data_IF_995194504771
#
_entry.id   IF_995194504771
#
_cell.length_a   1.000
_cell.length_b   1.000
_cell.length_c   1.000
_cell.angle_alpha   90.00
_cell.angle_beta   90.00
_cell.angle_gamma   90.00
#
_symmetry.space_group_name_H-M   'P 1'
#
loop_
_entity.id
_entity.type
_entity.pdbx_description
1 polymer ?
#
# COMPACT_ATOMS: atom_id res chain seq x y z
N UNK A 1 -3.37 -2.30 -6.39
CA UNK A 1 -3.55 -1.20 -5.06
C UNK A 1 -1.85 -0.12 -5.78
N UNK A 2 -2.22 1.35 -5.31
CA UNK A 2 -1.46 2.39 -5.87
C UNK A 2 -1.62 3.32 -4.68
N UNK A 3 -0.69 4.29 -4.59
CA UNK A 3 -0.14 5.47 -3.95
C UNK A 3 0.24 7.02 -3.63
N UNK A 4 -0.65 7.88 -3.89
CA UNK A 4 0.09 9.10 -4.32
C UNK A 4 0.41 9.68 -2.79
N UNK A 5 1.56 10.84 -3.08
CA UNK A 5 1.67 11.84 -1.88
C UNK A 5 2.58 13.18 -3.18
N UNK A 6 2.11 14.18 -1.95
CA UNK A 6 2.23 15.42 -2.51
C UNK A 6 3.78 15.81 -2.03
N UNK A 7 4.82 15.27 -3.13
CA UNK A 7 6.41 15.88 -2.52
C UNK A 7 7.11 14.71 -1.41
N UNK A 8 7.78 14.69 -0.85
CA UNK A 8 8.84 13.86 -0.51
C UNK A 8 8.29 13.73 0.92
N UNK A 9 7.62 14.37 1.48
CA UNK A 9 7.02 14.21 3.13
C UNK A 9 5.53 14.65 2.82
N UNK A 10 5.08 15.48 1.75
CA UNK A 10 3.76 15.80 2.06
C UNK A 10 2.37 14.87 2.57
N UNK A 11 1.07 15.39 2.12
CA UNK A 11 0.33 14.62 2.46
C UNK A 11 0.36 13.34 1.30
N UNK A 12 -0.40 11.91 1.93
CA UNK A 12 -0.35 10.72 1.64
C UNK A 12 -1.23 10.26 1.60
N UNK A 13 -1.63 9.46 0.22
CA UNK A 13 -3.13 8.59 0.05
C UNK A 13 -3.13 7.48 -0.76
N UNK A 14 -3.65 6.76 -0.82
CA UNK A 14 -3.67 5.56 -1.10
C UNK A 14 -4.79 4.86 -1.31
N UNK A 15 -4.89 3.53 -2.30
CA UNK A 15 -6.34 2.87 -2.31
C UNK A 15 -6.50 1.33 -3.22
N UNK A 16 -7.18 0.79 -3.05
CA UNK A 16 -7.21 -0.48 -3.86
C UNK A 16 -8.48 -0.15 -4.47
N UNK A 17 -8.02 -0.70 -6.00
CA UNK A 17 -9.31 -1.27 -6.66
C UNK A 17 -9.42 -2.73 -7.15
N UNK A 18 -10.50 -3.20 -7.79
CA UNK A 18 -10.71 -4.39 -8.50
C UNK A 18 -9.97 -4.12 -9.90
N UNK A 19 -8.89 -4.83 -10.57
CA UNK A 19 -8.49 -4.62 -11.67
C UNK A 19 -9.01 -5.00 -12.86
N UNK A 20 -10.40 -5.53 -12.62
CA UNK A 20 -11.90 -6.41 -13.86
C UNK A 20 -12.20 -5.39 -13.95
N UNK A 21 -12.84 -4.15 -12.88
CA UNK A 21 -14.02 -3.37 -12.95
C UNK A 21 -13.67 -2.12 -12.50
N UNK A 22 -12.48 -2.11 -12.20
CA UNK A 22 -11.88 -0.65 -11.50
C UNK A 22 -12.66 -0.13 -10.59
N UNK A 23 -13.37 -0.93 -9.76
CA UNK A 23 -14.12 -0.46 -8.67
C UNK A 23 -13.11 -0.45 -6.92
N UNK A 24 -13.56 1.11 -6.61
CA UNK A 24 -12.61 0.86 -5.58
C UNK A 24 -13.09 0.32 -4.40
N UNK A 25 -12.49 -1.21 -3.76
CA UNK A 25 -11.98 -1.29 -2.72
C UNK A 25 -12.20 -0.93 -1.23
N UNK A 26 -11.06 0.00 -1.46
CA UNK A 26 -10.63 1.05 0.06
C UNK A 26 -9.91 2.13 -0.27
N UNK A 27 -10.17 3.22 0.47
CA UNK A 27 -9.25 4.53 -0.16
C UNK A 27 -8.56 4.87 1.59
N UNK A 28 -7.59 5.29 1.92
CA UNK A 28 -6.85 5.67 3.12
C UNK A 28 -6.39 7.25 3.11
N UNK A 29 -6.64 8.47 3.92
CA UNK A 29 -6.04 9.44 3.95
C UNK A 29 -7.00 10.38 3.52
N UNK A 30 -6.20 11.85 2.82
CA UNK A 30 -4.65 12.12 2.98
C UNK A 30 -4.46 11.87 4.56
N UNK A 31 -3.20 11.08 4.75
CA UNK A 31 -2.66 11.60 5.88
C UNK A 31 -1.42 12.70 5.82
N UNK A 32 -1.88 13.73 6.71
CA UNK A 32 -0.85 14.99 6.19
C UNK A 32 0.99 14.64 5.89
N UNK A 33 1.50 13.87 6.71
CA UNK A 33 2.35 13.93 6.10
C UNK A 33 2.98 12.35 6.20
N UNK A 34 3.68 12.24 5.06
CA UNK A 34 3.54 10.68 4.52
C UNK A 34 4.56 10.43 3.20
N UNK A 35 5.02 9.33 2.48
CA UNK A 35 5.99 9.06 1.77
C UNK A 35 5.47 8.15 0.51
N UNK A 36 5.29 8.01 -0.54
CA UNK A 36 4.87 7.39 -1.89
C UNK A 36 4.94 5.84 -1.62
N UNK A 37 6.05 5.90 -1.36
CA UNK A 37 6.81 4.04 -0.07
C UNK A 37 5.43 3.56 0.43
N UNK A 38 5.73 4.40 1.98
CA UNK A 38 4.62 4.07 2.62
C UNK A 38 3.30 4.01 2.57
N UNK A 39 3.11 4.60 1.71
CA UNK A 39 1.32 4.51 1.19
C UNK A 39 1.49 3.38 -0.06
N UNK A 40 2.75 3.48 -0.90
CA UNK A 40 2.18 2.08 -1.40
C UNK A 40 2.28 0.28 -0.03
N UNK A 41 2.97 0.49 0.41
CA UNK A 41 3.50 -0.76 1.77
C UNK A 41 1.95 -0.61 2.59
N UNK A 42 1.11 0.31 2.72
CA UNK A 42 0.33 0.13 3.73
C UNK A 42 -1.05 0.05 2.70
N UNK A 43 -1.44 0.37 1.39
CA UNK A 43 -1.92 -0.16 0.03
C UNK A 43 -2.04 -1.51 0.31
N UNK A 44 -0.76 -2.47 -0.06
CA UNK A 44 -0.52 -3.71 -0.04
C UNK A 44 -1.04 -4.86 1.25
N UNK A 45 -0.50 -3.52 2.35
CA UNK A 45 -1.31 -4.77 3.27
C UNK A 45 -2.65 -4.43 3.52
N UNK A 46 -3.05 -3.56 3.60
CA UNK A 46 -4.77 -3.10 3.59
C UNK A 46 -5.32 -4.40 2.66
N UNK A 47 -4.98 -4.10 1.38
CA UNK A 47 -5.65 -5.14 -0.01
C UNK A 47 -5.05 -6.61 0.53
N UNK A 48 -4.24 -6.94 1.32
CA UNK A 48 -4.22 -8.94 1.74
C UNK A 48 -5.09 -8.59 3.14
N UNK A 49 -4.97 -7.90 3.77
CA UNK A 49 -6.45 -7.87 5.11
C UNK A 49 -7.54 -8.10 4.27
N UNK A 50 -7.87 -7.02 3.68
CA UNK A 50 -9.43 -7.37 2.80
C UNK A 50 -9.75 -8.43 2.16
N UNK A 51 -8.69 -9.33 1.16
CA UNK A 51 -8.71 -10.57 1.00
C UNK A 51 -9.04 -11.48 2.10
N UNK A 52 -8.01 -11.58 3.19
CA UNK A 52 -8.24 -12.64 3.91
C UNK A 52 -9.72 -12.35 4.88
N UNK A 53 -10.48 -10.95 5.29
CA UNK A 53 -11.06 -11.19 5.83
C UNK A 53 -12.94 -11.42 4.84
N UNK A 54 -11.78 -11.67 3.85
CA UNK A 54 -13.43 -12.65 2.55
C UNK A 54 -12.85 -14.13 2.21
N UNK A 55 -11.99 -13.98 2.87
CA UNK A 55 -11.41 -15.60 2.47
C UNK A 55 -11.08 -15.85 1.14
N UNK A 56 -10.46 -14.65 0.51
CA UNK A 56 -10.33 -14.40 -1.10
C UNK A 56 -8.89 -14.94 -1.08
N UNK A 57 -8.49 -15.74 -2.00
CA UNK A 57 -6.95 -15.90 -2.51
C UNK A 57 -6.42 -15.28 -3.85
N UNK A 58 -6.72 -14.24 -4.53
CA UNK A 58 -6.94 -13.39 -5.78
C UNK A 58 -4.90 -13.03 -5.06
N UNK A 59 -4.74 -12.41 -6.16
CA UNK A 59 -3.22 -11.57 -6.18
C UNK A 59 -3.38 -10.61 -5.72
N UNK A 60 -2.94 -9.63 -4.98
CA UNK A 60 -2.57 -8.10 -4.98
C UNK A 60 -1.09 -7.50 -6.18
N UNK A 61 -2.28 -6.35 -6.41
CA UNK A 61 -0.64 -5.85 -7.75
C UNK A 61 -0.34 -4.99 -7.01
N UNK A 62 0.98 -4.53 -7.08
CA UNK A 62 1.75 -2.77 -7.06
C UNK A 62 2.79 -3.26 -8.14
N UNK A 63 2.95 -2.28 -8.29
CA UNK A 63 4.51 -1.65 -8.99
C UNK A 63 5.47 -0.93 -9.00
N UNK A 64 5.41 -0.96 -7.13
CA UNK A 64 6.63 -0.52 -6.12
C UNK A 64 7.19 -1.45 -5.34
N UNK A 65 8.28 -1.69 -6.15
CA UNK A 65 9.54 -2.45 -5.91
C UNK A 65 9.61 -2.47 -4.67
N UNK A 66 9.92 -0.77 -3.44
CA UNK A 66 9.98 -0.87 -2.51
C UNK A 66 8.79 -1.50 -1.91
N UNK A 67 8.05 -1.16 -1.74
CA UNK A 67 6.68 -1.71 -0.98
C UNK A 67 6.72 -2.90 -1.09
N UNK A 68 6.75 -3.90 -2.28
CA UNK A 68 6.50 -5.54 -2.14
C UNK A 68 7.73 -5.61 -1.33
N UNK A 69 9.37 -5.40 -1.17
CA UNK A 69 10.41 -5.91 -0.85
C UNK A 69 10.05 -5.38 0.54
N UNK A 70 9.51 -4.22 1.18
CA UNK A 70 8.92 -4.31 2.48
C UNK A 70 7.82 -5.09 2.97
N UNK A 71 6.79 -5.70 1.88
CA UNK A 71 6.29 -6.62 2.64
C UNK A 71 6.57 -8.44 2.63
N UNK A 72 7.39 -8.38 2.16
CA UNK A 72 8.58 -9.75 1.70
C UNK A 72 8.90 -9.57 2.71
N UNK A 73 9.33 -8.96 3.88
CA UNK A 73 10.40 -8.62 5.18
C UNK A 73 9.52 -8.50 6.03
N UNK A 74 8.23 -8.46 5.80
CA UNK A 74 7.42 -7.68 7.04
C UNK A 74 7.63 -6.80 7.53
N UNK A 75 8.35 -5.49 7.33
CA UNK A 75 8.87 -4.26 7.68
C UNK A 75 8.62 -3.15 6.89
N UNK A 76 8.71 -2.31 7.29
CA UNK A 76 8.53 -0.99 6.44
C UNK A 76 10.05 -0.03 6.91
N UNK A 77 10.89 0.07 5.87
CA UNK A 77 12.21 0.31 6.12
C UNK A 77 12.34 2.18 5.70
N UNK A 78 10.94 2.90 6.45
CA UNK A 78 10.84 4.43 6.44
C UNK A 78 11.91 5.17 7.05
N UNK A 79 12.00 6.23 6.40
CA UNK A 79 13.29 6.90 6.82
C UNK A 79 12.39 8.19 6.95
N UNK A 80 10.93 8.52 6.87
CA UNK A 80 10.24 9.65 7.32
C UNK A 80 10.26 9.94 9.09
N UNK A 81 10.71 11.18 9.53
CA UNK A 81 11.16 11.56 10.76
C UNK A 81 9.48 11.14 11.30
N UNK A 82 9.73 10.83 13.20
CA UNK A 82 8.79 10.81 14.02
C UNK A 82 8.35 11.97 14.57
N UNK A 83 7.83 12.85 14.20
CA UNK A 83 7.07 13.70 14.72
C UNK A 83 5.36 13.78 15.03
N UNK A 84 4.45 14.44 15.48
CA UNK A 84 3.63 14.54 15.76
C UNK A 84 2.68 14.26 14.70
N UNK A 85 2.79 15.23 13.48
CA UNK A 85 2.24 14.88 12.34
C UNK A 85 2.07 13.61 11.93
N UNK A 86 3.46 12.60 11.78
CA UNK A 86 3.67 11.78 11.31
C UNK A 86 3.22 10.12 12.12
N UNK A 87 2.38 10.86 13.15
CA UNK A 87 2.51 9.31 14.54
C UNK A 87 1.08 8.62 13.79
N UNK A 88 0.00 9.23 13.25
CA UNK A 88 -0.95 8.40 12.98
C UNK A 88 -0.78 7.22 11.71
N UNK A 89 0.37 7.63 10.96
CA UNK A 89 1.34 6.95 9.82
C UNK A 89 1.98 5.99 10.78
N UNK A 90 2.95 6.26 11.26
CA UNK A 90 3.47 5.07 12.51
C UNK A 90 2.80 4.40 12.84
N UNK A 91 1.27 4.66 13.81
CA UNK A 91 0.60 3.92 13.89
C UNK A 91 -0.07 2.43 12.90
N UNK A 92 -0.42 2.98 11.97
CA UNK A 92 -0.36 2.39 10.83
C UNK A 92 0.69 1.56 10.88
N UNK A 93 1.52 1.62 10.39
CA UNK A 93 2.98 0.99 10.14
C UNK A 93 3.08 -0.39 10.98
N UNK A 94 3.02 -0.21 12.19
CA UNK A 94 3.08 -0.94 13.45
C UNK A 94 2.10 -1.81 13.17
N UNK A 95 0.63 -1.35 12.97
CA UNK A 95 -0.07 -2.04 12.78
C UNK A 95 -0.36 -2.98 12.09
N UNK A 96 0.40 -2.71 10.54
CA UNK A 96 0.71 -3.20 9.19
C UNK A 96 1.98 -4.52 9.64
N UNK A 97 2.60 -4.06 10.28
CA UNK A 97 3.67 -5.14 10.99
C UNK A 97 3.45 -5.95 11.61
N UNK A 98 2.54 -5.92 12.66
CA UNK A 98 2.02 -7.03 13.53
C UNK A 98 1.24 -7.98 12.63
N UNK A 99 0.16 -7.38 11.64
CA UNK A 99 -0.62 -8.16 10.85
C UNK A 99 0.09 -9.17 9.75
N UNK A 100 1.18 -8.94 9.27
CA UNK A 100 2.29 -9.13 8.45
C UNK A 100 2.95 -10.44 9.25
N UNK A 101 3.38 -10.18 10.54
CA UNK A 101 3.63 -11.41 11.11
C UNK A 101 2.87 -12.22 11.72
N UNK A 102 1.85 -11.99 11.68
CA UNK A 102 0.43 -13.23 12.22
C UNK A 102 -0.34 -13.85 10.92
N UNK A 103 -0.02 -13.23 9.93
CA UNK A 103 -0.58 -13.52 8.46
C UNK A 103 0.44 -14.77 7.52
N UNK A 104 1.62 -15.20 8.16
CA UNK A 104 2.59 -15.41 7.14
C UNK A 104 2.34 -16.54 5.62
N UNK A 105 1.10 -16.90 6.14
CA UNK A 105 0.41 -17.01 4.81
C UNK A 105 -0.34 -16.31 4.08
N UNK A 106 -0.18 -15.20 3.64
CA UNK A 106 -1.05 -14.09 3.06
C UNK A 106 -1.21 -14.61 1.61
N UNK A 107 -1.87 -13.98 0.92
CA UNK A 107 -2.48 -13.64 -0.30
C UNK A 107 -1.26 -13.51 -1.43
N UNK A 108 -0.99 -13.66 -2.46
CA UNK A 108 0.60 -13.47 -3.32
C UNK A 108 0.49 -12.11 -3.66
N UNK A 109 1.78 -11.01 -3.65
CA UNK A 109 1.69 -10.00 -3.61
C UNK A 109 2.66 -10.02 -5.33
N UNK A 110 2.24 -9.52 -6.29
CA UNK A 110 2.85 -9.61 -7.43
C UNK A 110 2.94 -8.04 -7.71
N UNK A 111 3.88 -7.96 -9.46
CA UNK A 111 4.28 -7.16 -9.74
C UNK A 111 3.18 -6.88 -10.72
N UNK A 112 3.32 -5.70 -11.05
CA UNK A 112 2.35 -4.80 -12.03
C UNK A 112 3.65 -4.26 -13.13
N UNK A 113 3.30 -4.52 -14.27
CA UNK A 113 4.06 -4.53 -15.45
C UNK A 113 3.81 -3.28 -15.97
N UNK A 114 3.78 -1.83 -15.34
CA UNK A 114 3.56 -0.74 -15.92
C UNK A 114 4.33 -0.70 -17.72
N UNK A 115 4.60 -1.04 -17.98
CA UNK A 115 5.01 -1.00 -19.60
C UNK A 115 5.00 -1.85 -20.36
N UNK A 116 4.45 -2.77 -19.86
CA UNK A 116 3.32 -3.66 -20.66
C UNK A 116 2.17 -3.69 -20.46
N UNK A 117 1.74 -3.01 -19.44
CA UNK A 117 0.40 -3.47 -19.52
C UNK A 117 -0.38 -1.75 -19.18
N UNK A 118 0.42 -0.57 -18.90
CA UNK A 118 -0.24 0.49 -18.72
C UNK A 118 0.00 1.05 -17.77
N UNK A 119 -0.49 1.91 -17.06
CA UNK A 119 -0.83 2.49 -15.73
C UNK A 119 -1.65 1.23 -14.79
N UNK A 120 -1.07 1.28 -13.85
CA UNK A 120 -1.93 0.40 -12.45
C UNK A 120 -3.78 0.80 -12.54
N UNK A 121 -4.84 0.04 -12.84
CA UNK A 121 -6.11 0.69 -12.57
C UNK A 121 -5.83 1.34 -11.46
N UNK A 122 -5.08 1.41 -10.34
CA UNK A 122 -5.49 2.12 -8.84
C UNK A 122 -4.73 3.16 -8.88
N UNK A 123 -4.02 3.63 -10.08
CA UNK A 123 -2.88 5.04 -10.63
C UNK A 123 -4.26 6.39 -10.34
N UNK A 124 -3.76 7.39 -9.10
CA UNK A 124 -3.88 8.63 -8.91
C UNK A 124 -4.63 9.52 -10.18
N UNK A 125 -3.60 9.11 -11.51
CA UNK A 125 -3.88 10.30 -12.17
C UNK A 125 -2.74 11.68 -12.00
N UNK A 126 -2.21 11.52 -10.94
CA UNK A 126 -1.61 12.88 -10.49
C UNK A 126 -0.26 12.50 -11.00
N UNK A 127 0.70 13.02 -11.55
CA UNK A 127 1.86 12.86 -12.06
C UNK A 127 2.25 14.43 -12.46
#
# INVERSE_FOLDING_TARGET
VDAAASGPRGPMQYRGVRVDTEQEVFRRGPFPVGTGNIGEFLAIVDALRWLDARGLDWPVYSDSKVARGWVQKGRCRTQLPRTPQSQAVFDLIADAERWLAAHPQHAPVLIWHTRTWGEIPADFNRK
#
